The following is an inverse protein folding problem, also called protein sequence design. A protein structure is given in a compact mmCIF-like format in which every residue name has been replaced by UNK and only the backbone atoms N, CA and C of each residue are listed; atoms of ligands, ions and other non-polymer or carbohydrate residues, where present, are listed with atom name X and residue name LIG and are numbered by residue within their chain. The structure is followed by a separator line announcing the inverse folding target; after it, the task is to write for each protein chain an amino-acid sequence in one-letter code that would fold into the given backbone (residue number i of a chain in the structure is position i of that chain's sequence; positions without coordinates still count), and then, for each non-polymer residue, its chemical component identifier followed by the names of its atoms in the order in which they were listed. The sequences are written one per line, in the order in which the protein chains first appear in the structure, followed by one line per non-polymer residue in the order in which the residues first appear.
data_IF_285509140298
#
_entry.id   IF_285509140298
#
_cell.length_a   1.000
_cell.length_b   1.000
_cell.length_c   1.000
_cell.angle_alpha   90.00
_cell.angle_beta   90.00
_cell.angle_gamma   90.00
#
_symmetry.space_group_name_H-M   'P 1'
#
loop_
_entity.id
_entity.type
_entity.pdbx_description
1 polymer ?
#
# COMPACT_ATOMS: atom_id res chain seq x y z
N UNK A 1 6.00 -5.98 -19.16
CA UNK A 1 6.78 -5.54 -17.79
C UNK A 1 7.56 -5.96 -17.76
N UNK A 2 8.66 -5.14 -17.22
CA UNK A 2 10.01 -5.32 -16.14
C UNK A 2 9.72 -6.04 -15.30
N UNK A 3 11.00 -7.13 -15.10
CA UNK A 3 11.19 -7.65 -13.42
C UNK A 3 11.35 -6.88 -12.59
N UNK A 4 11.76 -5.65 -12.77
CA UNK A 4 11.66 -4.72 -11.83
C UNK A 4 9.72 -4.06 -11.15
N UNK A 5 9.49 -3.92 -12.58
CA UNK A 5 8.27 -3.12 -12.35
C UNK A 5 6.79 -4.62 -11.69
N UNK A 6 7.19 -5.37 -12.16
CA UNK A 6 6.30 -6.49 -11.29
C UNK A 6 7.17 -6.81 -10.20
N UNK A 7 7.69 -6.77 -9.35
CA UNK A 7 8.40 -6.43 -7.95
C UNK A 7 7.72 -5.35 -7.22
N UNK A 8 7.84 -4.25 -7.74
CA UNK A 8 7.14 -3.37 -7.33
C UNK A 8 5.74 -3.45 -7.42
N UNK A 9 5.14 -4.06 -8.18
CA UNK A 9 3.71 -3.96 -7.80
C UNK A 9 3.40 -5.39 -6.91
N UNK A 10 3.96 -6.25 -7.01
CA UNK A 10 3.83 -6.96 -5.57
C UNK A 10 3.93 -6.57 -4.16
N UNK A 11 5.01 -5.78 -4.47
CA UNK A 11 5.27 -5.46 -2.76
C UNK A 11 4.13 -4.35 -2.67
N UNK A 12 4.17 -3.42 -3.63
CA UNK A 12 2.33 -2.79 -3.23
C UNK A 12 1.45 -3.18 -3.10
N UNK A 13 0.91 -4.60 -3.47
CA UNK A 13 -0.08 -5.35 -3.24
C UNK A 13 -0.30 -6.08 -1.78
N UNK A 14 0.86 -5.70 -1.28
CA UNK A 14 1.37 -6.79 -0.30
C UNK A 14 1.15 -5.63 1.09
N UNK A 15 1.34 -4.57 0.48
CA UNK A 15 1.42 -3.16 1.91
C UNK A 15 0.07 -2.49 1.16
N UNK A 16 -0.77 -2.96 0.53
CA UNK A 16 -2.30 -2.49 0.55
C UNK A 16 -3.16 -3.32 1.27
N UNK A 17 -2.97 -4.74 1.42
CA UNK A 17 -3.61 -5.77 2.03
C UNK A 17 -3.27 -5.57 3.48
N UNK A 18 -1.72 -5.52 3.67
CA UNK A 18 -1.71 -5.27 5.36
C UNK A 18 -2.40 -4.06 6.36
N UNK A 19 -2.31 -2.91 4.96
CA UNK A 19 -3.17 -1.40 5.49
C UNK A 19 -4.34 -1.53 5.81
N UNK A 20 -5.24 -2.39 5.04
CA UNK A 20 -6.40 -2.72 5.14
C UNK A 20 -7.06 -3.67 6.05
N UNK A 21 -6.09 -4.51 6.54
CA UNK A 21 -5.97 -4.97 7.50
C UNK A 21 -5.97 -3.91 8.97
N UNK A 22 -5.01 -3.18 8.91
CA UNK A 22 -5.17 -2.31 10.14
C UNK A 22 -4.01 -1.67 10.51
N UNK A 23 -2.68 -2.93 10.02
CA UNK A 23 -1.62 -2.79 10.32
C UNK A 23 -0.62 -1.30 10.54
N UNK A 24 0.34 -0.98 11.34
CA UNK A 24 0.52 0.02 11.48
C UNK A 24 1.97 0.47 9.96
N UNK A 25 2.06 1.70 9.64
CA UNK A 25 2.32 2.00 7.82
C UNK A 25 4.20 1.32 8.69
N UNK A 26 4.89 1.41 9.63
CA UNK A 26 6.28 1.11 9.43
C UNK A 26 6.32 -0.67 9.63
N UNK A 27 5.40 -0.98 10.42
CA UNK A 27 5.58 -2.61 9.82
C UNK A 27 4.78 -2.97 8.89
N UNK A 28 4.04 -1.71 7.80
CA UNK A 28 4.02 -3.00 6.55
C UNK A 28 4.81 -2.60 5.88
N UNK A 29 5.81 -1.04 5.78
CA UNK A 29 6.82 -1.09 4.79
C UNK A 29 7.90 -2.49 5.28
N UNK A 30 7.98 -2.73 6.00
CA UNK A 30 9.16 -4.09 6.31
C UNK A 30 8.40 -5.40 5.88
N UNK A 31 7.24 -5.62 6.15
CA UNK A 31 7.01 -6.99 5.82
C UNK A 31 6.41 -7.25 4.24
N UNK A 32 5.94 -5.92 3.86
CA UNK A 32 6.03 -5.79 2.17
C UNK A 32 6.99 -6.04 1.52
N UNK A 33 7.92 -5.94 2.05
CA UNK A 33 9.34 -5.84 1.15
C UNK A 33 10.03 -4.48 1.14
N UNK A 34 10.09 -3.67 1.39
CA UNK A 34 10.37 -2.41 1.31
C UNK A 34 11.53 -2.08 1.79
N UNK A 35 12.70 -1.28 1.96
CA UNK A 35 13.74 -0.87 2.64
C UNK A 35 13.27 -0.23 4.04
N UNK A 36 12.65 0.63 3.75
CA UNK A 36 11.98 1.51 4.78
C UNK A 36 10.47 2.51 3.95
N UNK A 37 10.25 3.26 5.14
CA UNK A 37 8.57 3.81 4.51
C UNK A 37 9.01 4.81 3.46
N UNK A 38 9.90 5.23 3.18
CA UNK A 38 10.10 6.21 2.28
C UNK A 38 10.29 5.66 1.18
N UNK A 39 11.07 4.63 0.87
CA UNK A 39 10.90 4.10 -0.67
C UNK A 39 9.11 3.73 -0.59
N UNK A 40 8.37 2.90 0.25
CA UNK A 40 6.87 2.31 0.10
C UNK A 40 6.30 3.87 -0.27
N UNK A 41 6.53 5.08 0.29
CA UNK A 41 5.94 5.89 0.14
C UNK A 41 6.37 6.51 -1.59
N UNK A 42 7.76 6.77 -1.96
CA UNK A 42 7.76 6.57 -3.16
C UNK A 42 6.51 6.23 -4.24
N UNK A 43 7.10 4.58 -3.57
CA UNK A 43 5.99 3.43 -4.64
C UNK A 43 4.22 4.03 -5.23
N UNK A 44 3.96 4.04 -3.51
CA UNK A 44 2.56 4.55 -3.46
C UNK A 44 2.53 5.76 -4.65
N UNK A 45 3.32 6.57 -4.41
CA UNK A 45 2.93 7.98 -5.44
C UNK A 45 3.27 7.47 -6.81
N UNK A 46 4.29 6.95 -6.90
CA UNK A 46 4.05 6.29 -8.25
C UNK A 46 3.06 5.43 -9.08
N UNK A 47 2.69 4.48 -8.28
CA UNK A 47 1.78 3.81 -8.56
C UNK A 47 0.15 3.56 -8.76
N UNK A 48 0.09 4.38 -7.13
CA UNK A 48 -1.84 4.67 -7.20
C UNK A 48 -2.13 6.60 -6.91
N UNK A 49 -0.88 7.37 -7.34
CA UNK A 49 -0.98 8.63 -7.09
C UNK A 49 -1.03 9.23 -5.49
N UNK A 50 -0.51 8.54 -4.48
CA UNK A 50 -1.54 9.56 -3.33
C UNK A 50 -0.48 8.44 -2.38
N UNK A 51 -0.34 8.87 -1.03
CA UNK A 51 0.72 8.42 -0.09
C UNK A 51 -0.32 7.40 0.91
N UNK A 52 0.76 6.28 1.42
CA UNK A 52 0.12 5.55 2.08
C UNK A 52 -1.38 5.99 3.01
N UNK A 53 -0.49 6.81 3.70
CA UNK A 53 -1.55 7.53 4.47
C UNK A 53 -3.04 8.24 4.10
N UNK A 54 -2.92 8.61 2.80
CA UNK A 54 -4.37 9.44 1.93
C UNK A 54 -4.78 8.21 1.61
N UNK A 55 -4.16 6.72 1.16
CA UNK A 55 -4.65 5.83 0.69
C UNK A 55 -5.79 4.79 2.03
N UNK A 56 -4.92 4.95 3.51
CA UNK A 56 -5.96 4.73 4.62
C UNK A 56 -6.85 5.43 4.43
N UNK A 57 -6.89 6.80 4.77
CA UNK A 57 -8.26 7.88 4.91
C UNK A 57 -9.33 7.58 4.02
N UNK A 58 -9.08 7.31 2.74
CA UNK A 58 -10.00 7.18 2.06
C UNK A 58 -10.71 5.79 1.80
N UNK A 59 -9.66 4.57 2.65
CA UNK A 59 -10.37 3.43 2.63
C UNK A 59 -11.52 3.51 3.53
N UNK A 60 -10.64 4.11 4.54
CA UNK A 60 -11.66 3.97 6.21
C UNK A 60 -13.21 4.98 5.43
N UNK A 61 -12.87 6.08 4.46
CA UNK A 61 -14.35 6.81 4.03
C UNK A 61 -14.72 6.26 3.05
N UNK A 62 -14.63 4.72 2.50
CA UNK A 62 -15.37 4.44 1.53
C UNK A 62 -16.37 3.23 2.48
N UNK A 63 -17.31 3.80 2.71
CA UNK A 63 -18.31 2.80 3.79
C UNK A 63 -18.07 1.06 2.69
N UNK A 64 -18.20 -0.03 3.99
CA UNK A 64 -18.09 -1.32 3.15
C UNK A 64 -19.28 -1.42 2.65
N UNK A 65 -19.07 -2.00 1.39
CA UNK A 65 -19.85 -2.82 0.45
C UNK A 65 -20.29 -3.53 1.03
N UNK A 66 -21.94 -2.91 0.89
CA UNK A 66 -22.68 -3.72 1.64
C UNK A 66 -23.52 -4.89 0.52
N UNK A 67 -23.25 -6.06 0.37
CA UNK A 67 -23.71 -7.15 -0.06
C UNK A 67 -24.83 -7.26 -0.17
N UNK A 68 -25.70 -6.80 -0.72
CA UNK A 68 -27.34 -7.61 -0.83
C UNK A 68 -27.63 -8.46 -0.51
#
# INVERSE_FOLDING_TARGET
MSPKAFIRSVRLQRAVRALRAGELLTKVAADAGYYDQSHMNADFRELLGMTPGAFMRRDEASPPLRVC
#
